data_IF_926767565798
#
_entry.id   IF_926767565798
#
_cell.length_a   1.000
_cell.length_b   1.000
_cell.length_c   1.000
_cell.angle_alpha   90.00
_cell.angle_beta   90.00
_cell.angle_gamma   90.00
#
_symmetry.space_group_name_H-M   'P 1'
#
loop_
_entity.id
_entity.type
_entity.pdbx_description
1 polymer ?
#
# COMPACT_ATOMS: atom_id res chain seq x y z
N UNK A 1 18.87 -0.82 -3.90
CA UNK A 1 18.92 -0.84 -2.47
C UNK A 1 18.83 -2.71 -2.32
N UNK A 2 19.41 -3.30 -1.39
CA UNK A 2 18.70 -4.73 -0.79
C UNK A 2 18.14 -4.28 0.13
N UNK A 3 17.38 -5.10 0.71
CA UNK A 3 16.15 -4.76 2.15
C UNK A 3 17.24 -5.40 3.09
N UNK A 4 17.25 -4.91 4.30
CA UNK A 4 18.06 -5.16 5.99
C UNK A 4 17.57 -6.78 5.77
N UNK A 5 16.95 -7.44 5.38
CA UNK A 5 16.55 -9.21 5.62
C UNK A 5 17.44 -9.64 4.44
N UNK A 6 16.65 -9.32 3.38
CA UNK A 6 18.17 -9.40 1.60
C UNK A 6 19.60 -9.66 2.17
N UNK A 7 19.67 -8.57 3.03
CA UNK A 7 21.69 -7.87 3.46
C UNK A 7 21.93 -9.19 4.73
N UNK A 8 20.86 -9.29 5.50
CA UNK A 8 20.71 -10.13 6.93
C UNK A 8 21.48 -11.70 6.45
N UNK A 9 20.29 -12.11 5.85
CA UNK A 9 19.92 -13.68 5.06
C UNK A 9 21.47 -13.94 4.17
N UNK A 10 21.68 -12.86 3.60
CA UNK A 10 23.12 -12.92 2.82
C UNK A 10 24.50 -13.67 3.36
N UNK A 11 24.61 -13.24 4.29
CA UNK A 11 25.82 -12.96 5.28
C UNK A 11 25.52 -14.35 5.74
N UNK A 12 26.26 -15.69 5.18
CA UNK A 12 26.52 -17.09 5.38
C UNK A 12 25.24 -17.57 6.09
N UNK A 13 25.82 -19.02 5.92
CA UNK A 13 24.99 -20.19 5.77
C UNK A 13 23.34 -19.89 5.23
N UNK A 14 22.69 -20.89 6.48
CA UNK A 14 21.40 -21.12 6.58
C UNK A 14 20.88 -20.09 7.36
N UNK A 15 20.09 -18.60 7.07
CA UNK A 15 19.64 -18.06 7.93
C UNK A 15 18.29 -17.66 7.40
N UNK A 16 17.49 -17.03 8.17
CA UNK A 16 15.95 -16.60 8.47
C UNK A 16 16.13 -15.59 9.30
N UNK A 17 15.48 -14.44 8.35
CA UNK A 17 15.21 -13.51 9.61
C UNK A 17 13.43 -13.13 9.92
N UNK A 18 12.81 -13.37 10.72
CA UNK A 18 11.28 -13.26 10.67
C UNK A 18 10.88 -11.88 11.78
N UNK A 19 9.81 -10.80 10.82
CA UNK A 19 9.28 -10.18 11.41
C UNK A 19 8.07 -10.34 12.28
N UNK A 20 7.29 -9.88 13.13
CA UNK A 20 6.50 -9.96 14.25
C UNK A 20 5.88 -9.41 14.86
N UNK A 21 5.01 -8.90 15.47
CA UNK A 21 4.17 -8.78 16.82
C UNK A 21 4.31 -9.34 17.50
N UNK A 22 3.92 -8.71 18.93
CA UNK A 22 3.60 -9.48 20.24
C UNK A 22 2.49 -10.68 20.14
N UNK A 23 2.96 -11.58 20.96
CA UNK A 23 2.72 -12.80 20.36
C UNK A 23 1.22 -13.10 21.19
N UNK A 24 -0.04 -13.18 20.63
CA UNK A 24 -1.34 -13.30 21.04
C UNK A 24 -1.44 -14.49 22.14
N UNK A 25 -2.29 -14.03 23.75
CA UNK A 25 -2.26 -15.64 24.30
C UNK A 25 -2.49 -16.65 24.28
N UNK A 26 -3.50 -16.60 23.18
CA UNK A 26 -4.42 -17.87 22.48
C UNK A 26 -3.69 -18.55 21.75
N UNK A 27 -2.86 -17.76 21.10
CA UNK A 27 -1.67 -18.50 20.08
C UNK A 27 -0.52 -19.10 21.14
N UNK A 28 -0.07 -18.31 22.65
CA UNK A 28 1.47 -18.92 23.01
C UNK A 28 0.85 -19.99 24.40
N UNK A 29 -0.96 -20.16 24.06
CA UNK A 29 -1.28 -21.27 24.86
C UNK A 29 -1.17 -22.95 23.34
N UNK A 30 -0.71 -22.59 22.56
CA UNK A 30 -0.91 -23.62 21.57
C UNK A 30 0.23 -24.40 21.53
N UNK A 31 0.31 -25.42 20.13
CA UNK A 31 1.33 -25.95 20.10
C UNK A 31 2.93 -25.29 19.31
N UNK A 32 3.67 -25.43 19.56
CA UNK A 32 4.82 -25.29 19.09
C UNK A 32 4.79 -24.86 17.75
N UNK A 33 4.53 -25.97 16.81
CA UNK A 33 3.93 -25.53 15.65
C UNK A 33 2.98 -24.33 15.19
N UNK A 34 2.02 -23.99 16.01
CA UNK A 34 1.07 -22.84 15.63
C UNK A 34 1.49 -21.82 16.20
N UNK A 35 2.76 -21.62 16.79
CA UNK A 35 3.17 -20.28 17.67
C UNK A 35 4.14 -20.14 16.05
N UNK A 36 5.05 -21.25 15.39
CA UNK A 36 6.03 -20.79 14.15
C UNK A 36 5.28 -20.58 13.20
N UNK A 37 4.06 -21.11 13.01
CA UNK A 37 3.15 -20.64 12.01
C UNK A 37 2.62 -19.32 11.92
N UNK A 38 2.13 -18.79 13.13
CA UNK A 38 2.05 -17.52 13.18
C UNK A 38 2.86 -16.17 12.83
N UNK A 39 4.18 -16.80 13.50
CA UNK A 39 5.66 -15.75 13.16
C UNK A 39 5.51 -15.77 12.17
N UNK A 40 5.75 -16.94 11.05
CA UNK A 40 5.94 -17.33 9.57
C UNK A 40 4.55 -16.48 8.69
N UNK A 41 3.45 -15.82 8.98
CA UNK A 41 2.44 -15.45 8.80
C UNK A 41 2.27 -13.83 9.18
N UNK A 42 2.95 -13.73 10.01
CA UNK A 42 3.48 -12.02 10.28
C UNK A 42 4.00 -11.37 9.57
N UNK A 43 5.33 -12.62 9.52
CA UNK A 43 6.72 -12.01 8.44
C UNK A 43 6.11 -11.85 7.05
N UNK A 44 5.18 -12.90 6.59
CA UNK A 44 4.78 -13.00 5.54
C UNK A 44 3.79 -11.44 5.09
N UNK A 45 3.16 -11.07 5.99
CA UNK A 45 2.82 -9.59 5.94
C UNK A 45 3.71 -8.32 5.91
N UNK A 46 4.66 -8.77 7.12
CA UNK A 46 5.45 -7.37 7.43
C UNK A 46 6.68 -6.87 6.71
N UNK A 47 7.41 -8.24 6.57
CA UNK A 47 8.51 -8.26 5.35
C UNK A 47 8.62 -7.57 4.09
N UNK A 48 7.91 -8.26 3.21
CA UNK A 48 7.36 -7.06 2.01
C UNK A 48 7.06 -5.68 2.26
N UNK A 49 6.05 -5.42 3.12
CA UNK A 49 5.83 -3.88 3.27
C UNK A 49 7.67 -3.03 3.74
N UNK A 50 8.05 -3.91 4.67
CA UNK A 50 9.29 -3.71 5.25
C UNK A 50 10.09 -3.10 4.32
N UNK A 51 10.66 -4.21 3.25
CA UNK A 51 11.72 -3.81 2.22
C UNK A 51 11.29 -3.26 0.93
N UNK A 52 9.97 -2.82 0.97
CA UNK A 52 9.27 -1.91 -0.14
C UNK A 52 9.61 -0.39 0.23
N UNK A 53 9.17 -0.28 1.98
CA UNK A 53 9.51 1.19 2.22
C UNK A 53 10.90 1.01 2.32
N UNK A 54 12.10 0.31 3.04
CA UNK A 54 12.99 0.50 2.90
C UNK A 54 14.23 1.00 1.57
N UNK A 55 13.78 0.62 0.71
CA UNK A 55 13.97 0.40 -0.98
C UNK A 55 13.24 2.31 -1.47
N UNK A 56 12.28 1.97 -1.29
CA UNK A 56 11.47 3.61 -1.58
C UNK A 56 12.43 4.43 -1.04
N UNK A 57 12.34 4.67 0.28
CA UNK A 57 13.00 5.78 1.09
C UNK A 57 14.61 6.14 1.29
N UNK A 58 15.32 4.58 0.56
CA UNK A 58 16.61 4.39 0.43
C UNK A 58 17.54 4.47 2.03
N UNK A 59 16.56 3.94 2.88
CA UNK A 59 17.13 3.12 3.79
C UNK A 59 16.96 2.39 4.84
N UNK A 60 17.72 1.78 5.39
CA UNK A 60 17.09 0.70 6.57
C UNK A 60 16.66 1.28 7.85
N UNK A 61 15.43 0.48 8.13
CA UNK A 61 14.08 0.31 8.87
C UNK A 61 15.09 -0.44 10.13
N UNK A 62 16.33 -1.46 10.09
CA UNK A 62 16.82 -2.16 10.84
C UNK A 62 18.11 -2.01 10.56
N UNK A 63 18.76 -1.58 11.55
CA UNK A 63 20.14 -1.29 11.71
C UNK A 63 20.87 -2.84 11.78
N UNK A 64 22.14 -2.88 11.15
CA UNK A 64 22.93 -4.01 11.55
C UNK A 64 24.45 -3.90 12.09
N UNK A 65 25.09 -4.52 12.57
CA UNK A 65 26.14 -4.44 13.28
C UNK A 65 26.52 -5.41 14.21
N UNK A 66 27.77 -6.40 14.24
CA UNK A 66 28.64 -7.01 14.86
C UNK A 66 27.68 -8.06 14.99
N UNK A 67 26.99 -8.89 13.95
CA UNK A 67 25.87 -9.79 13.71
C UNK A 67 24.49 -9.95 14.38
N UNK A 68 24.23 -8.60 15.00
CA UNK A 68 23.12 -8.27 15.41
C UNK A 68 22.10 -7.29 14.91
N UNK A 69 21.08 -7.24 15.26
CA UNK A 69 20.00 -6.17 14.35
C UNK A 69 19.20 -5.54 15.78
N UNK A 70 19.22 -4.24 15.44
CA UNK A 70 18.80 -3.40 15.96
C UNK A 70 17.42 -2.04 15.64
N UNK A 71 16.48 -2.02 16.20
CA UNK A 71 15.26 -1.26 15.84
C UNK A 71 14.75 -1.09 17.13
N UNK A 72 13.81 0.25 16.86
CA UNK A 72 12.74 0.65 18.44
C UNK A 72 13.83 0.94 19.39
N UNK A 73 14.53 1.06 19.60
CA UNK A 73 15.19 0.62 20.77
C UNK A 73 15.90 -0.82 21.44
N UNK A 74 15.50 -1.98 20.86
CA UNK A 74 16.02 -3.51 20.91
C UNK A 74 16.68 -3.80 20.10
N UNK A 75 17.80 -4.62 20.62
CA UNK A 75 18.49 -5.47 20.00
C UNK A 75 18.45 -7.12 19.66
N UNK A 76 18.90 -7.75 19.00
CA UNK A 76 18.41 -9.16 18.25
C UNK A 76 19.77 -9.70 18.00
N UNK A 77 19.40 -11.16 18.57
CA UNK A 77 20.54 -11.95 18.09
C UNK A 77 20.18 -12.88 17.44
N UNK A 78 21.18 -13.94 16.62
CA UNK A 78 20.68 -15.02 15.98
C UNK A 78 20.46 -16.22 16.82
N UNK A 79 19.68 -17.49 16.61
CA UNK A 79 19.71 -18.28 17.53
C UNK A 79 19.23 -19.70 16.57
N UNK A 80 19.98 -20.56 17.10
CA UNK A 80 20.19 -21.60 16.18
C UNK A 80 19.02 -22.62 16.33
N UNK A 81 18.25 -23.06 15.19
CA UNK A 81 17.23 -24.28 15.29
C UNK A 81 17.69 -24.96 14.45
N UNK A 82 17.63 -26.44 15.04
CA UNK A 82 17.76 -27.75 14.18
C UNK A 82 16.52 -28.33 13.79
N UNK A 83 16.59 -28.33 12.32
CA UNK A 83 15.14 -28.75 11.98
C UNK A 83 15.26 -30.80 12.17
N UNK A 84 14.10 -31.26 11.48
CA UNK A 84 13.92 -32.64 11.83
C UNK A 84 14.83 -33.10 10.69
N UNK A 85 15.59 -32.55 9.93
CA UNK A 85 16.36 -33.28 8.98
C UNK A 85 18.08 -33.42 9.34
N UNK A 86 17.96 -32.89 10.36
CA UNK A 86 19.27 -32.63 11.02
C UNK A 86 20.12 -31.40 10.67
N UNK A 87 19.25 -30.74 9.35
CA UNK A 87 19.97 -29.27 8.88
C UNK A 87 19.97 -28.25 9.89
N UNK A 88 21.05 -27.45 10.43
CA UNK A 88 20.71 -26.31 11.61
C UNK A 88 20.74 -25.11 10.05
N UNK A 89 19.54 -24.19 11.09
CA UNK A 89 19.36 -22.42 10.46
C UNK A 89 19.30 -21.80 11.42
N UNK A 90 19.77 -20.93 11.25
CA UNK A 90 20.05 -19.37 12.34
C UNK A 90 19.36 -18.54 12.20
N UNK A 91 17.82 -18.47 12.84
CA UNK A 91 17.19 -17.78 13.29
C UNK A 91 16.74 -16.75 13.83
N UNK A 92 16.41 -15.27 13.55
CA UNK A 92 16.47 -14.37 13.98
C UNK A 92 14.89 -13.74 14.33
N UNK A 93 14.18 -13.38 14.97
CA UNK A 93 12.67 -12.75 15.29
C UNK A 93 13.02 -11.35 15.88
N UNK A 94 12.46 -10.67 14.95
CA UNK A 94 12.58 -9.12 14.97
C UNK A 94 10.94 -9.18 15.91
N UNK A 95 10.61 -8.48 17.37
CA UNK A 95 9.50 -8.50 17.65
C UNK A 95 9.08 -6.64 17.31
N UNK A 96 8.54 -6.26 16.74
CA UNK A 96 7.75 -4.79 16.29
C UNK A 96 6.42 -4.80 17.77
N UNK A 97 6.89 -3.74 18.40
CA UNK A 97 5.66 -3.65 19.08
C UNK A 97 4.63 -2.89 18.67
N UNK A 98 3.34 -2.78 18.56
CA UNK A 98 1.91 -2.47 18.02
C UNK A 98 2.16 -1.41 17.68
N UNK A 99 2.01 -0.39 18.06
CA UNK A 99 2.92 1.15 17.49
C UNK A 99 3.57 1.56 16.00
N UNK A 100 4.83 0.34 16.51
CA UNK A 100 5.80 0.40 15.28
C UNK A 100 4.92 -0.86 13.85
N UNK A 101 4.02 -1.72 14.17
CA UNK A 101 3.19 -2.03 13.48
C UNK A 101 2.23 -1.72 12.45
N UNK A 102 1.71 -0.94 13.56
CA UNK A 102 0.64 -0.09 12.97
C UNK A 102 1.76 1.54 12.07
N UNK A 103 2.45 2.07 12.53
CA UNK A 103 3.26 2.84 12.01
C UNK A 103 3.78 2.44 10.69
N UNK A 104 4.13 1.11 10.41
CA UNK A 104 4.76 0.61 8.97
C UNK A 104 3.66 0.30 8.04
N UNK A 105 2.59 -0.15 8.81
CA UNK A 105 1.14 -0.55 8.17
C UNK A 105 0.44 1.00 7.28
N UNK A 106 0.83 2.17 8.36
CA UNK A 106 0.31 3.36 7.60
C UNK A 106 1.28 3.88 6.80
N UNK A 107 2.16 3.51 6.62
CA UNK A 107 3.49 4.43 5.99
C UNK A 107 3.48 3.54 4.32
N UNK A 108 3.14 2.07 4.75
CA UNK A 108 3.01 1.07 3.35
C UNK A 108 1.46 1.66 2.74
N UNK A 109 1.02 1.87 3.43
CA UNK A 109 -0.70 2.41 2.85
C UNK A 109 -0.54 3.98 2.41
N UNK A 110 0.12 5.16 2.72
CA UNK A 110 -0.08 6.34 2.14
C UNK A 110 1.36 6.08 1.17
N UNK A 111 2.43 4.92 1.16
CA UNK A 111 2.40 5.02 -0.17
C UNK A 111 2.33 4.61 -1.63
N UNK A 112 2.14 3.35 -1.08
CA UNK A 112 0.62 2.53 -2.47
C UNK A 112 0.44 4.08 -2.89
N UNK A 113 -1.04 4.65 -1.79
CA UNK A 113 -1.93 5.70 -2.24
C UNK A 113 -0.89 6.82 -3.30
N UNK A 114 0.28 7.58 -2.23
CA UNK A 114 1.28 8.04 -2.95
C UNK A 114 1.63 7.74 -4.82
N UNK A 115 1.98 6.59 -4.87
CA UNK A 115 1.90 5.96 -6.09
C UNK A 115 0.79 5.78 -7.08
N UNK A 116 -0.24 5.15 -6.43
CA UNK A 116 -1.32 5.29 -7.34
C UNK A 116 -1.98 6.88 -7.65
N UNK A 117 -2.07 7.29 -7.04
CA UNK A 117 -2.24 8.91 -7.08
C UNK A 117 -1.30 9.66 -8.58
N UNK A 118 -0.30 9.51 -8.20
CA UNK A 118 1.23 9.63 -9.13
C UNK A 118 0.90 9.13 -10.76
N UNK A 119 0.32 7.70 -10.70
CA UNK A 119 0.30 6.63 -11.69
C UNK A 119 -1.10 7.16 -12.52
N UNK A 120 -2.44 6.85 -11.75
CA UNK A 120 -3.45 7.34 -12.51
C UNK A 120 -3.94 8.55 -12.95
N UNK A 121 -3.07 9.48 -12.62
CA UNK A 121 -3.64 11.15 -12.90
C UNK A 121 -2.62 10.64 -14.19
N UNK A 122 -2.14 10.18 -14.66
CA UNK A 122 -1.02 10.34 -16.02
C UNK A 122 -1.22 9.37 -16.67
N UNK A 123 -1.86 8.45 -16.74
CA UNK A 123 -2.76 7.44 -17.36
C UNK A 123 -4.62 7.25 -17.90
N UNK A 124 -5.22 6.57 -16.45
CA UNK A 124 -6.32 6.01 -17.07
C UNK A 124 -7.10 7.68 -16.95
N UNK A 125 -6.55 8.24 -16.02
CA UNK A 125 -7.17 9.66 -16.17
C UNK A 125 -6.63 11.11 -16.95
N UNK A 126 -5.97 10.79 -17.88
CA UNK A 126 -5.02 11.55 -18.72
C UNK A 126 -6.34 11.96 -19.47
N UNK A 127 -7.14 11.30 -20.11
CA UNK A 127 -7.95 11.12 -21.53
C UNK A 127 -8.96 11.97 -20.89
N UNK A 128 -9.31 11.93 -19.63
CA UNK A 128 -10.72 12.70 -19.39
C UNK A 128 -10.17 14.44 -19.12
N UNK A 129 -8.74 14.30 -18.49
CA UNK A 129 -8.53 15.56 -18.16
C UNK A 129 -8.53 16.38 -19.62
N UNK A 130 -7.72 15.74 -20.47
CA UNK A 130 -7.21 16.43 -21.81
C UNK A 130 -8.13 17.01 -22.19
N UNK A 131 -9.73 16.11 -22.13
CA UNK A 131 -11.19 16.51 -22.67
C UNK A 131 -11.48 17.42 -22.08
N UNK A 132 -11.02 18.20 -20.82
CA UNK A 132 -11.68 19.67 -20.28
C UNK A 132 -11.17 20.62 -21.28
N UNK A 133 -11.78 21.35 -21.89
CA UNK A 133 -11.56 22.39 -22.49
C UNK A 133 -11.28 24.13 -21.94
N UNK A 134 -10.48 24.85 -22.23
CA UNK A 134 -10.45 25.96 -21.67
C UNK A 134 -10.22 27.20 -21.75
N UNK A 135 -11.60 27.91 -22.09
CA UNK A 135 -11.23 29.09 -22.39
C UNK A 135 -11.57 30.44 -21.94
N UNK A 136 -10.83 31.57 -22.62
CA UNK A 136 -11.00 32.90 -21.63
C UNK A 136 -12.03 33.79 -22.08
N UNK A 137 -12.69 33.99 -21.54
CA UNK A 137 -14.10 34.80 -21.57
C UNK A 137 -14.20 36.12 -20.87
N UNK A 138 -14.63 37.23 -21.22
CA UNK A 138 -14.98 38.05 -20.69
C UNK A 138 -14.10 38.56 -19.05
N UNK A 139 -12.78 38.00 -19.16
CA UNK A 139 -11.73 38.46 -18.36
C UNK A 139 -11.78 37.22 -17.19
N UNK A 140 -12.05 36.38 -17.61
CA UNK A 140 -12.28 35.27 -16.10
C UNK A 140 -11.84 33.52 -17.53
N UNK A 141 -11.46 32.86 -17.31
CA UNK A 141 -11.53 31.24 -17.28
C UNK A 141 -13.00 30.63 -17.57
N UNK A 142 -13.19 30.18 -18.16
CA UNK A 142 -14.57 28.86 -18.66
C UNK A 142 -13.92 27.67 -19.05
N UNK A 143 -14.10 26.71 -18.19
CA UNK A 143 -14.01 25.14 -18.16
C UNK A 143 -15.21 24.67 -19.03
N UNK A 144 -14.94 23.66 -20.12
CA UNK A 144 -16.10 22.67 -20.88
C UNK A 144 -15.74 21.25 -20.36
N UNK A 145 -16.69 20.86 -19.64
CA UNK A 145 -16.57 19.45 -19.25
C UNK A 145 -17.46 18.31 -20.35
N UNK A 146 -17.92 18.42 -21.41
CA UNK A 146 -18.74 17.84 -22.18
C UNK A 146 -18.15 16.83 -22.83
N UNK A 147 -16.80 16.56 -23.34
CA UNK A 147 -16.14 15.75 -23.41
C UNK A 147 -15.93 15.02 -22.47
N UNK A 148 -15.66 15.18 -20.95
CA UNK A 148 -14.73 14.32 -20.26
C UNK A 148 -16.43 13.36 -20.04
N UNK A 149 -17.40 14.58 -19.59
CA UNK A 149 -19.06 13.76 -18.95
C UNK A 149 -18.79 12.64 -20.57
N UNK A 150 -18.77 13.02 -21.39
CA UNK A 150 -19.26 12.17 -22.18
C UNK A 150 -18.14 10.81 -22.58
N UNK A 151 -17.24 11.04 -22.04
CA UNK A 151 -16.44 9.86 -21.86
C UNK A 151 -16.60 8.67 -20.89
N UNK A 152 -17.04 9.80 -19.67
CA UNK A 152 -17.61 8.85 -18.61
C UNK A 152 -19.00 7.95 -18.60
N UNK A 153 -20.17 8.96 -19.26
CA UNK A 153 -20.95 8.05 -19.66
C UNK A 153 -21.03 6.96 -20.64
N UNK A 154 -20.12 6.96 -21.53
CA UNK A 154 -19.57 6.00 -22.48
C UNK A 154 -19.15 4.65 -21.83
N UNK A 155 -18.39 5.29 -20.94
CA UNK A 155 -17.83 3.65 -20.09
C UNK A 155 -18.50 3.31 -19.41
N UNK A 156 -19.71 4.10 -18.41
CA UNK A 156 -20.78 3.63 -17.49
C UNK A 156 -21.36 2.85 -18.39
N UNK A 157 -21.68 3.09 -19.46
CA UNK A 157 -23.01 1.95 -20.27
C UNK A 157 -21.76 0.51 -20.74
N UNK A 158 -20.74 0.66 -20.57
CA UNK A 158 -19.96 -0.45 -20.45
C UNK A 158 -19.45 -1.27 -20.02
N UNK A 159 -18.61 -0.68 -19.01
CA UNK A 159 -17.74 -0.75 -17.74
C UNK A 159 -18.63 -0.20 -16.57
N UNK A 160 -19.51 -0.38 -15.75
CA UNK A 160 -19.78 0.18 -15.03
C UNK A 160 -18.91 0.21 -13.67
N UNK A 161 -18.19 -0.78 -12.99
CA UNK A 161 -17.33 -0.63 -11.90
C UNK A 161 -16.01 0.07 -12.12
N UNK A 162 -15.67 0.01 -13.41
CA UNK A 162 -14.40 0.73 -13.65
C UNK A 162 -14.66 2.54 -13.88
N UNK A 163 -15.93 2.90 -14.05
CA UNK A 163 -16.62 4.07 -14.63
C UNK A 163 -16.63 4.47 -13.05
N UNK A 164 -17.13 3.91 -12.42
CA UNK A 164 -16.99 4.61 -10.71
C UNK A 164 -15.95 4.87 -10.39
N UNK A 165 -15.00 3.66 -10.54
CA UNK A 165 -13.55 4.09 -10.00
C UNK A 165 -13.19 5.54 -11.21
N UNK A 166 -13.71 5.75 -12.18
CA UNK A 166 -13.20 7.01 -12.80
C UNK A 166 -13.49 8.41 -12.20
N UNK A 167 -14.61 8.24 -11.94
CA UNK A 167 -15.21 9.30 -10.74
C UNK A 167 -14.62 9.64 -9.55
N UNK A 168 -14.45 8.49 -8.90
CA UNK A 168 -13.82 8.35 -6.95
C UNK A 168 -12.48 8.95 -7.61
N UNK A 169 -12.18 8.58 -8.51
CA UNK A 169 -10.22 8.64 -8.95
C UNK A 169 -10.28 10.16 -9.39
N UNK A 170 -11.26 10.90 -10.40
CA UNK A 170 -10.98 11.96 -10.89
C UNK A 170 -11.22 12.94 -9.23
N UNK A 171 -12.21 12.80 -8.88
CA UNK A 171 -12.40 13.63 -7.61
C UNK A 171 -11.52 13.62 -6.36
N UNK A 172 -11.03 12.46 -6.21
CA UNK A 172 -9.67 12.27 -4.76
C UNK A 172 -8.51 13.06 -5.41
N UNK A 173 -8.21 12.48 -6.74
CA UNK A 173 -6.83 13.05 -7.67
C UNK A 173 -6.84 14.13 -8.45
N UNK A 174 -7.66 14.71 -9.02
CA UNK A 174 -8.31 15.80 -9.90
C UNK A 174 -8.78 16.91 -9.23
N UNK A 175 -8.90 16.47 -8.12
CA UNK A 175 -10.02 18.17 -6.88
C UNK A 175 -9.04 18.98 -7.81
N UNK A 176 -7.74 19.19 -7.00
CA UNK A 176 -7.27 20.63 -7.69
C UNK A 176 -7.63 21.46 -8.54
N UNK A 177 -7.53 19.93 -10.02
CA UNK A 177 -7.99 20.85 -11.34
C UNK A 177 -9.09 21.33 -11.33
N UNK A 178 -10.56 20.26 -10.87
CA UNK A 178 -11.66 19.93 -11.12
C UNK A 178 -12.70 20.83 -10.12
N UNK A 179 -12.04 21.27 -8.85
CA UNK A 179 -13.43 21.95 -7.84
C UNK A 179 -12.78 23.38 -7.96
N UNK A 180 -11.81 23.78 -8.42
CA UNK A 180 -11.34 24.77 -8.55
C UNK A 180 -12.28 25.81 -10.28
N UNK A 181 -12.86 24.84 -10.74
CA UNK A 181 -12.91 25.10 -12.14
C UNK A 181 -14.71 24.19 -12.31
N UNK A 182 -15.67 24.28 -11.03
CA UNK A 182 -16.63 23.75 -11.36
C UNK A 182 -17.09 22.50 -11.79
N UNK A 183 -16.47 21.86 -11.82
CA UNK A 183 -16.99 20.49 -11.77
C UNK A 183 -17.89 19.98 -11.23
N UNK A 184 -18.99 18.91 -11.65
CA UNK A 184 -20.15 18.61 -10.13
C UNK A 184 -20.02 17.51 -10.65
N UNK A 185 -18.97 16.67 -9.57
CA UNK A 185 -18.61 15.60 -9.13
C UNK A 185 -19.95 14.66 -8.34
N UNK A 186 -20.77 15.58 -7.26
CA UNK A 186 -22.24 14.85 -6.34
C UNK A 186 -23.10 15.44 -7.61
N UNK A 187 -23.65 15.96 -8.47
CA UNK A 187 -24.42 16.02 -9.34
C UNK A 187 -24.73 14.61 -10.21
N UNK A 188 -22.87 14.01 -10.99
CA UNK A 188 -22.97 13.17 -11.88
C UNK A 188 -23.17 11.59 -10.61
N UNK A 189 -22.42 11.49 -9.43
CA UNK A 189 -22.67 10.96 -8.78
C UNK A 189 -23.97 10.29 -8.05
N UNK A 190 -25.09 11.25 -7.65
CA UNK A 190 -26.24 11.34 -7.62
C UNK A 190 -27.08 10.92 -8.74
N UNK A 191 -26.49 11.05 -9.89
CA UNK A 191 -26.86 10.49 -10.81
C UNK A 191 -27.21 9.04 -11.69
N UNK A 192 -26.15 8.65 -11.48
CA UNK A 192 -25.75 7.04 -11.46
C UNK A 192 -26.37 6.58 -10.28
N UNK A 193 -26.07 6.96 -8.96
CA UNK A 193 -26.70 5.86 -8.21
C UNK A 193 -27.76 5.89 -8.41
N UNK A 194 -29.07 7.01 -8.28
CA UNK A 194 -30.41 6.68 -8.59
C UNK A 194 -30.77 5.87 -10.34
N UNK A 195 -29.96 6.10 -10.93
CA UNK A 195 -30.00 5.25 -12.35
C UNK A 195 -30.23 3.27 -11.68
N UNK A 196 -29.26 2.74 -10.82
CA UNK A 196 -29.09 1.48 -10.77
C UNK A 196 -30.84 1.06 -10.73
N UNK A 197 -30.74 -0.34 -11.43
CA UNK A 197 -32.13 -1.33 -11.29
C UNK A 197 -32.59 -1.92 -9.62
N UNK A 198 -33.25 -1.70 -8.68
CA UNK A 198 -33.70 -2.14 -7.43
C UNK A 198 -32.70 -3.72 -7.64
N UNK A 199 -31.65 -3.74 -6.61
CA UNK A 199 -31.36 -4.98 -6.38
C UNK A 199 -32.21 -6.10 -5.82
N UNK A 200 -32.29 -7.33 -6.71
CA UNK A 200 -33.25 -8.61 -6.39
C UNK A 200 -32.91 -9.19 -4.82
#
# INVERSE_FOLDING_TARGET
MQSSEEMLESVGGARELLYRGVLPADIAAQSPEAIDAWIKQQHAELGPMIAILEKFNGSSLISYRFDQASTGGSTYSWSELAKLDGTKTQVMNILLQPEQVESIKAAYASLKESVYAGLVMQTRLKGYLDGVNIQFVDGGLKFDYSALDAMLELKRGRQLDEAFQDIVDLHTYGKSFLEGSGWKFGEILDAWIGCQPPVK
#
